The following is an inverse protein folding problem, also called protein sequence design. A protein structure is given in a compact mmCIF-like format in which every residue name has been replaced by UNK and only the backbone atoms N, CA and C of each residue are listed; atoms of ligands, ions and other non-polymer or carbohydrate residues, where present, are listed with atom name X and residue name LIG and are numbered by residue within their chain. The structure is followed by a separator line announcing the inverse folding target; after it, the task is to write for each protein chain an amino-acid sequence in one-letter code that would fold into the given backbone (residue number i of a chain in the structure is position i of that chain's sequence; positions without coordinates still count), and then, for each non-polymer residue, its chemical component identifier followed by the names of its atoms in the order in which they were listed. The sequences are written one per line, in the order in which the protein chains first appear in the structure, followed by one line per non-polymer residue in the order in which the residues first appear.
data_IF_370853842233
#
_entry.id   IF_370853842233
#
_cell.length_a   1.000
_cell.length_b   1.000
_cell.length_c   1.000
_cell.angle_alpha   90.00
_cell.angle_beta   90.00
_cell.angle_gamma   90.00
#
_symmetry.space_group_name_H-M   'P 1'
#
loop_
_entity.id
_entity.type
_entity.pdbx_description
1 polymer ?
#
# COMPACT_ATOMS: atom_id res chain seq x y z
N UNK A 1 -32.54 -10.37 -4.38
CA UNK A 1 -31.90 -9.78 -5.52
C UNK A 1 -32.34 -10.16 -7.31
N UNK A 2 -32.92 -9.34 -7.56
CA UNK A 2 -33.14 -8.82 -8.94
C UNK A 2 -32.28 -9.18 -9.99
N UNK A 3 -32.45 -9.09 -11.46
CA UNK A 3 -31.26 -9.09 -12.38
C UNK A 3 -30.56 -7.45 -12.39
N UNK A 4 -31.43 -6.38 -12.38
CA UNK A 4 -31.32 -5.21 -12.27
C UNK A 4 -30.48 -4.63 -11.26
N UNK A 5 -30.95 -5.26 -9.94
CA UNK A 5 -30.01 -4.79 -8.96
C UNK A 5 -28.50 -5.59 -9.21
N UNK A 6 -28.37 -6.76 -9.61
CA UNK A 6 -27.03 -7.80 -9.70
C UNK A 6 -26.12 -6.46 -10.37
N UNK A 7 -26.99 -5.81 -11.97
CA UNK A 7 -26.10 -5.37 -12.58
C UNK A 7 -26.04 -3.39 -11.92
N UNK A 8 -26.76 -2.75 -11.22
CA UNK A 8 -26.42 -1.96 -10.48
C UNK A 8 -25.02 -1.95 -8.96
N UNK A 9 -25.15 -3.23 -8.70
CA UNK A 9 -24.33 -3.43 -7.76
C UNK A 9 -22.97 -3.57 -8.69
N UNK A 10 -23.08 -4.38 -9.42
CA UNK A 10 -21.56 -4.55 -10.57
C UNK A 10 -21.21 -3.44 -11.13
N UNK A 11 -22.07 -2.39 -11.59
CA UNK A 11 -21.44 -1.10 -11.90
C UNK A 11 -21.00 -0.70 -10.53
N UNK A 12 -21.54 -0.15 -9.74
CA UNK A 12 -20.92 0.69 -8.27
C UNK A 12 -19.45 -0.23 -8.10
N UNK A 13 -19.89 -1.21 -8.06
CA UNK A 13 -18.21 -2.14 -7.78
C UNK A 13 -17.33 -1.32 -9.04
N UNK A 14 -17.82 -1.76 -9.83
CA UNK A 14 -16.51 -1.31 -11.29
C UNK A 14 -15.62 0.10 -11.09
N UNK A 15 -17.19 1.22 -10.71
CA UNK A 15 -16.99 2.65 -10.55
C UNK A 15 -15.71 2.58 -9.52
N UNK A 16 -16.33 2.30 -8.51
CA UNK A 16 -15.26 2.52 -6.80
C UNK A 16 -14.03 1.77 -7.40
N UNK A 17 -13.66 0.57 -8.02
CA UNK A 17 -12.58 -0.21 -8.20
C UNK A 17 -11.53 0.71 -9.14
N UNK A 18 -12.45 1.45 -10.00
CA UNK A 18 -11.74 2.15 -10.88
C UNK A 18 -11.32 3.70 -10.59
N UNK A 19 -11.55 4.16 -9.43
CA UNK A 19 -11.69 5.26 -8.71
C UNK A 19 -10.41 4.91 -7.46
N UNK A 20 -10.54 3.76 -7.05
CA UNK A 20 -9.04 3.48 -6.10
C UNK A 20 -7.81 3.22 -7.14
N UNK A 21 -8.11 2.24 -8.30
CA UNK A 21 -6.99 2.29 -8.80
C UNK A 21 -6.80 3.21 -9.53
N UNK A 22 -7.29 4.49 -9.87
CA UNK A 22 -6.83 5.61 -10.28
C UNK A 22 -6.00 6.70 -9.11
N UNK A 23 -6.72 6.20 -7.86
CA UNK A 23 -5.93 6.94 -6.64
C UNK A 23 -4.43 6.53 -6.52
N UNK A 24 -4.11 5.05 -6.42
CA UNK A 24 -2.87 4.57 -6.60
C UNK A 24 -2.16 5.10 -7.62
N UNK A 25 -2.65 4.92 -8.57
CA UNK A 25 -2.20 5.42 -9.92
C UNK A 25 -1.59 7.11 -9.77
N UNK A 26 -2.57 7.95 -9.47
CA UNK A 26 -2.33 9.49 -8.77
C UNK A 26 -0.91 9.32 -8.19
N UNK A 27 -1.11 8.71 -7.02
CA UNK A 27 -0.58 8.46 -5.58
C UNK A 27 1.46 8.41 -6.25
N UNK A 28 1.46 7.06 -7.27
CA UNK A 28 2.28 7.20 -8.04
C UNK A 28 2.86 8.27 -8.87
N UNK A 29 2.39 8.42 -9.71
CA UNK A 29 2.88 9.84 -10.84
C UNK A 29 2.80 11.09 -9.73
N UNK A 30 2.68 11.41 -8.46
CA UNK A 30 2.63 12.57 -7.99
C UNK A 30 3.67 12.24 -6.77
N UNK A 31 4.23 10.81 -6.03
CA UNK A 31 5.50 10.85 -5.51
C UNK A 31 6.64 10.15 -6.15
N UNK A 32 7.74 11.00 -5.62
CA UNK A 32 9.17 10.53 -5.83
C UNK A 32 9.80 9.76 -4.52
N UNK A 33 9.87 8.80 -4.95
CA UNK A 33 10.86 7.64 -4.29
C UNK A 33 12.23 8.30 -3.89
N UNK A 34 12.86 9.07 -2.98
CA UNK A 34 14.09 8.83 -3.21
C UNK A 34 15.28 8.14 -2.76
N UNK A 35 14.65 7.02 -1.87
CA UNK A 35 14.98 5.87 -0.95
C UNK A 35 15.60 5.19 -1.59
N UNK A 36 16.43 4.41 -1.50
CA UNK A 36 16.60 2.99 -2.44
C UNK A 36 17.79 1.77 -1.26
N UNK A 37 17.15 0.47 -1.49
CA UNK A 37 17.77 -0.04 -0.17
C UNK A 37 19.04 -0.81 -0.72
N UNK A 38 19.77 0.19 -0.95
CA UNK A 38 21.18 -0.52 -1.46
C UNK A 38 22.40 -0.34 -0.25
N UNK A 39 22.90 -1.80 0.09
CA UNK A 39 23.94 -2.02 1.31
C UNK A 39 24.87 -0.93 1.81
N UNK A 40 25.36 -0.10 0.85
CA UNK A 40 26.54 0.84 1.42
C UNK A 40 26.58 2.14 1.77
N UNK A 41 25.55 2.27 2.25
CA UNK A 41 24.98 3.69 2.89
C UNK A 41 24.82 3.65 4.69
N UNK A 42 24.42 4.85 5.03
CA UNK A 42 23.70 4.82 6.32
C UNK A 42 22.39 4.87 5.94
N UNK A 43 21.58 3.88 6.24
CA UNK A 43 20.70 3.99 6.04
C UNK A 43 19.65 5.38 6.95
N UNK A 44 18.61 5.68 5.94
CA UNK A 44 17.94 7.18 6.09
C UNK A 44 16.85 5.99 7.36
N UNK A 45 16.97 7.23 8.00
CA UNK A 45 15.37 6.92 8.92
C UNK A 45 14.23 6.49 8.67
N UNK A 46 13.54 5.20 9.42
CA UNK A 46 12.27 4.58 8.79
C UNK A 46 11.22 5.75 8.67
N UNK A 47 11.20 6.34 9.20
CA UNK A 47 10.07 7.48 9.52
C UNK A 47 10.49 8.16 8.03
N UNK A 48 11.46 8.60 7.58
CA UNK A 48 12.01 9.19 6.12
C UNK A 48 11.61 8.08 5.46
N UNK A 49 11.81 7.16 5.24
CA UNK A 49 11.90 6.73 4.25
C UNK A 49 9.77 5.74 3.82
N UNK A 50 9.59 5.54 5.27
CA UNK A 50 8.04 5.50 5.43
C UNK A 50 7.10 6.64 4.62
N UNK A 51 7.20 8.02 5.41
CA UNK A 51 6.74 8.89 4.75
C UNK A 51 6.90 9.17 2.60
N UNK A 52 7.47 8.73 2.49
CA UNK A 52 8.12 8.62 1.04
C UNK A 52 6.77 7.92 0.24
N UNK A 53 6.49 6.92 1.37
CA UNK A 53 5.74 5.56 0.70
C UNK A 53 4.62 5.59 0.85
N UNK A 54 4.06 6.18 1.94
CA UNK A 54 2.88 6.27 2.60
C UNK A 54 1.62 6.65 1.64
N UNK A 55 1.97 7.46 1.36
CA UNK A 55 1.26 8.37 -0.02
C UNK A 55 0.44 7.66 -0.57
N UNK A 56 1.40 6.47 -0.69
CA UNK A 56 1.04 5.32 -2.24
C UNK A 56 0.62 4.27 -1.73
N UNK A 57 1.16 3.96 -0.36
CA UNK A 57 0.39 2.64 0.78
C UNK A 57 -0.85 2.98 1.22
N UNK A 58 -1.21 4.00 1.43
CA UNK A 58 -2.42 4.08 1.98
C UNK A 58 -3.53 4.18 1.00
N UNK A 59 -3.59 4.36 -0.49
CA UNK A 59 -4.88 3.94 -1.54
C UNK A 59 -4.40 2.86 -1.45
N UNK A 60 -3.37 1.84 -1.51
CA UNK A 60 -3.15 0.46 -1.78
C UNK A 60 -3.61 -0.52 -0.84
N UNK A 61 -3.91 0.37 0.03
CA UNK A 61 -4.55 -0.74 1.81
C UNK A 61 -5.87 -0.16 1.66
N UNK A 62 -6.47 0.74 1.04
CA UNK A 62 -8.27 0.92 0.84
C UNK A 62 -8.33 0.27 -0.26
N UNK A 63 -7.88 0.09 -1.50
CA UNK A 63 -8.03 -0.99 -2.42
C UNK A 63 -7.70 -2.05 -2.36
N UNK A 64 -7.09 -2.75 -1.38
CA UNK A 64 -7.22 -4.25 -0.60
C UNK A 64 -8.06 -4.34 0.45
N UNK A 65 -8.93 -3.67 0.97
CA UNK A 65 -9.94 -3.90 1.57
C UNK A 65 -10.99 -4.18 0.95
N UNK A 66 -11.04 -3.61 -0.20
CA UNK A 66 -12.04 -3.92 -1.34
C UNK A 66 -12.13 -5.63 -1.72
N UNK A 67 -11.29 -6.48 -1.07
CA UNK A 67 -11.31 -7.51 -2.00
C UNK A 67 -10.56 -8.83 -0.51
N UNK A 68 -10.67 -8.25 0.74
CA UNK A 68 -10.25 -9.04 1.69
C UNK A 68 -11.71 -9.60 2.84
N UNK A 69 -11.14 -10.29 3.68
CA UNK A 69 -12.81 -10.36 4.45
C UNK A 69 -12.80 -9.74 5.93
N UNK A 70 -13.35 -9.61 6.68
CA UNK A 70 -13.69 -9.13 8.35
C UNK A 70 -12.04 -9.25 8.69
N UNK A 71 -11.32 -11.06 9.09
CA UNK A 71 -10.35 -10.92 9.35
C UNK A 71 -9.18 -10.10 9.28
N UNK A 72 -9.76 -9.97 7.53
CA UNK A 72 -8.17 -9.47 6.80
C UNK A 72 -8.29 -8.06 7.55
N UNK A 73 -9.60 -7.01 7.01
CA UNK A 73 -9.99 -6.23 7.34
C UNK A 73 -9.38 -5.55 8.55
N UNK A 74 -9.59 -6.37 9.64
CA UNK A 74 -9.07 -5.44 11.06
C UNK A 74 -8.02 -5.63 10.86
N UNK A 75 -6.84 -6.28 10.33
CA UNK A 75 -5.49 -6.51 10.44
C UNK A 75 -5.03 -5.34 9.35
N UNK A 76 -5.65 -5.28 8.79
CA UNK A 76 -5.15 -3.82 7.40
C UNK A 76 -5.95 -2.66 7.86
N UNK A 77 -6.77 -2.61 8.76
CA UNK A 77 -7.13 -1.42 9.57
C UNK A 77 -6.36 -1.10 11.26
N UNK A 78 -5.50 -1.80 11.42
CA UNK A 78 -4.82 -2.12 12.68
C UNK A 78 -3.57 -1.09 11.78
N UNK A 79 -3.00 -1.99 10.53
CA UNK A 79 -1.88 -1.75 9.65
C UNK A 79 -1.89 -0.20 9.58
N UNK A 80 -3.40 0.36 8.65
CA UNK A 80 -3.81 1.79 8.64
C UNK A 80 -3.49 2.64 9.40
N UNK A 81 -4.15 2.40 10.90
CA UNK A 81 -3.78 3.25 12.18
C UNK A 81 -2.42 3.39 12.07
N UNK A 82 -1.58 2.28 12.44
CA UNK A 82 -0.19 2.30 13.19
C UNK A 82 0.39 3.46 11.89
N UNK A 83 0.64 3.10 10.88
CA UNK A 83 0.74 3.77 9.69
C UNK A 83 0.53 4.68 9.68
N UNK A 84 -1.18 5.87 9.94
CA UNK A 84 -1.37 6.71 10.19
C UNK A 84 -0.58 7.98 10.78
N UNK A 85 -0.49 7.11 12.15
CA UNK A 85 0.23 7.61 13.78
C UNK A 85 1.80 7.73 13.39
N UNK A 86 2.23 7.05 12.60
CA UNK A 86 3.82 7.43 11.78
C UNK A 86 3.67 8.80 11.00
N UNK A 87 2.58 8.94 10.50
CA UNK A 87 2.91 10.05 9.26
C UNK A 87 2.34 10.93 9.73
N UNK A 88 1.53 11.12 11.20
CA UNK A 88 1.83 12.30 11.43
C UNK A 88 2.85 12.64 12.73
N UNK A 89 3.35 12.12 12.86
CA UNK A 89 4.86 12.61 13.53
C UNK A 89 4.77 11.16 14.64
N UNK A 90 4.36 10.25 14.79
CA UNK A 90 4.32 9.06 15.70
C UNK A 90 5.97 8.49 15.86
N UNK A 91 6.29 8.60 17.01
CA UNK A 91 7.63 7.35 17.19
C UNK A 91 8.24 6.54 17.14
N UNK A 92 9.26 6.27 17.82
CA UNK A 92 9.77 4.90 17.25
C UNK A 92 9.04 3.71 17.50
N UNK A 93 7.96 3.96 18.36
CA UNK A 93 7.14 2.89 18.79
C UNK A 93 5.78 2.59 18.27
N UNK A 94 5.60 3.79 17.60
CA UNK A 94 4.47 3.83 16.41
C UNK A 94 5.17 2.70 15.14
N UNK A 95 6.46 2.89 14.69
CA UNK A 95 6.93 2.37 13.88
C UNK A 95 7.33 0.76 13.67
N UNK A 96 7.80 0.19 15.05
CA UNK A 96 7.97 -1.14 15.49
C UNK A 96 6.30 -1.77 15.64
N UNK A 97 5.18 -0.73 15.45
CA UNK A 97 4.21 -1.68 16.18
C UNK A 97 3.40 -1.20 14.46
N UNK A 98 3.86 -0.58 14.01
CA UNK A 98 3.36 -1.03 12.13
C UNK A 98 4.50 -1.89 11.80
N UNK A 99 5.69 -2.34 12.04
CA UNK A 99 6.42 -3.36 10.89
C UNK A 99 6.23 -4.37 11.60
N UNK A 100 5.44 -4.61 12.88
CA UNK A 100 5.16 -6.33 13.35
C UNK A 100 4.15 -6.55 12.68
N UNK A 101 2.83 -5.53 12.04
CA UNK A 101 1.58 -5.75 11.71
C UNK A 101 1.67 -5.95 10.39
N UNK A 102 2.39 -5.15 9.47
CA UNK A 102 3.08 -4.79 8.54
C UNK A 102 3.34 -6.21 7.48
N UNK A 103 4.35 -6.93 8.02
CA UNK A 103 4.56 -8.36 7.12
C UNK A 103 3.43 -9.28 7.46
N UNK A 104 2.39 -9.14 7.95
CA UNK A 104 1.09 -10.42 8.35
C UNK A 104 0.26 -10.25 7.40
N UNK A 105 0.08 -8.38 6.89
CA UNK A 105 -0.27 -7.97 5.39
C UNK A 105 0.35 -7.81 4.30
N UNK A 106 1.47 -7.94 4.03
CA UNK A 106 2.08 -7.28 3.30
C UNK A 106 2.22 -7.74 2.09
N UNK A 107 2.58 -9.57 2.04
CA UNK A 107 1.96 -10.45 0.72
C UNK A 107 0.59 -10.06 0.30
N UNK A 108 -0.48 -9.15 0.93
CA UNK A 108 -1.75 -9.24 0.17
C UNK A 108 -1.35 -7.58 -0.35
N UNK A 109 -1.00 -6.84 0.33
CA UNK A 109 -0.17 -5.27 -0.25
C UNK A 109 0.22 -5.46 -1.56
N UNK A 110 1.40 -6.32 -1.64
CA UNK A 110 2.07 -6.88 -2.35
C UNK A 110 1.65 -7.50 -4.05
N UNK A 111 0.73 -8.27 -3.55
CA UNK A 111 -0.11 -9.08 -4.77
C UNK A 111 -1.38 -7.90 -5.13
N UNK A 112 -1.81 -6.67 -4.60
CA UNK A 112 -2.42 -6.23 -5.16
C UNK A 112 -2.07 -4.93 -5.55
N UNK A 113 -0.91 -4.58 -5.75
CA UNK A 113 -0.19 -3.86 -6.31
C UNK A 113 0.70 -4.13 -7.54
N UNK A 114 0.75 -5.35 -7.57
CA UNK A 114 1.34 -5.87 -8.68
C UNK A 114 0.22 -6.02 -9.66
N UNK A 115 -1.05 -6.15 -9.08
CA UNK A 115 -2.76 -6.37 -9.63
C UNK A 115 -2.83 -5.35 -10.28
N UNK A 116 -2.27 -3.82 -9.87
CA UNK A 116 -2.26 -2.66 -10.51
C UNK A 116 -1.12 -2.20 -11.33
N UNK A 117 -0.31 -2.80 -11.57
CA UNK A 117 0.73 -3.03 -12.55
C UNK A 117 0.14 -3.38 -14.24
N UNK A 118 -0.84 -4.60 -13.33
CA UNK A 118 -1.59 -5.11 -14.95
C UNK A 118 -2.49 -3.97 -15.34
N UNK A 119 -2.82 -2.76 -15.10
CA UNK A 119 -3.78 -1.59 -15.47
C UNK A 119 -3.12 -0.57 -15.65
N UNK A 120 -1.72 -0.33 -15.13
CA UNK A 120 -0.81 0.47 -15.37
C UNK A 120 0.29 1.03 -16.77
N UNK A 121 0.99 1.90 -16.52
CA UNK A 121 2.28 1.84 -17.57
C UNK A 121 3.92 2.00 -17.32
N UNK A 122 4.27 1.49 -18.04
CA UNK A 122 5.95 1.51 -17.88
C UNK A 122 6.55 2.30 -16.65
N UNK A 123 5.99 3.30 -16.65
CA UNK A 123 6.73 4.96 -15.30
C UNK A 123 6.19 4.26 -14.16
N UNK A 124 4.80 3.90 -14.12
CA UNK A 124 4.10 3.81 -12.96
C UNK A 124 4.36 2.38 -12.44
N UNK A 125 4.70 0.88 -12.94
CA UNK A 125 5.50 -0.15 -12.69
C UNK A 125 6.47 -0.23 -12.16
N UNK A 126 7.53 0.66 -12.47
CA UNK A 126 9.02 0.85 -12.11
C UNK A 126 8.75 1.47 -10.56
N UNK A 127 8.07 2.81 -10.24
CA UNK A 127 7.51 3.09 -9.21
C UNK A 127 6.77 2.02 -8.20
N UNK A 128 5.99 0.90 -8.83
CA UNK A 128 5.21 -0.14 -7.80
C UNK A 128 6.41 -1.23 -7.36
N UNK A 129 7.34 -1.51 -8.42
CA UNK A 129 8.46 -2.07 -8.04
C UNK A 129 9.37 -1.63 -6.76
N UNK A 130 9.51 -0.22 -6.86
CA UNK A 130 10.17 0.33 -5.95
C UNK A 130 9.40 0.41 -4.71
N UNK A 131 8.62 0.21 -4.56
CA UNK A 131 6.71 0.54 -3.51
C UNK A 131 7.50 -1.37 -2.78
N UNK A 132 7.47 -2.41 -3.93
CA UNK A 132 7.41 -3.39 -3.46
C UNK A 132 8.99 -3.75 -2.79
N UNK A 133 10.17 -3.32 -3.49
CA UNK A 133 11.12 -3.31 -2.77
C UNK A 133 11.82 -3.01 -1.59
N UNK A 134 10.72 -2.01 -1.22
CA UNK A 134 10.59 -1.13 -0.27
C UNK A 134 10.12 -1.65 1.19
N UNK A 135 8.79 -2.16 0.64
CA UNK A 135 7.74 -2.88 1.67
C UNK A 135 8.11 -4.04 1.99
N UNK A 136 9.21 -5.26 0.86
CA UNK A 136 9.65 -6.38 1.06
C UNK A 136 10.95 -5.81 2.48
N UNK A 137 11.64 -4.61 1.94
CA UNK A 137 13.00 -4.46 3.19
C UNK A 137 12.18 -4.15 4.47
N UNK A 138 10.70 -3.55 4.59
CA UNK A 138 9.69 -3.45 6.06
C UNK A 138 9.71 -4.33 6.53
N UNK A 139 9.23 -5.22 5.95
CA UNK A 139 8.54 -6.79 6.06
C UNK A 139 9.50 -7.76 6.88
N UNK A 140 11.17 -7.50 6.82
CA UNK A 140 11.79 -8.22 6.93
C UNK A 140 12.32 -9.26 5.95
N UNK A 141 11.68 -9.55 4.54
CA UNK A 141 12.20 -10.25 3.47
C UNK A 141 13.36 -9.83 2.88
N UNK A 142 13.93 -8.69 3.13
CA UNK A 142 15.42 -8.30 2.63
C UNK A 142 16.79 -8.87 3.85
N UNK A 143 16.37 -9.17 4.75
CA UNK A 143 17.36 -9.93 5.28
C UNK A 143 17.79 -11.83 5.32
#
# INVERSE_FOLDING_TARGET
MGRAERRANRQARKTQRRRLIAAVKNAIENNTITFKPDDDGAEPPFADVFNQIWPILDPALKFTETYTNDATDAVLQEVWAAGSAIANGGGDADASAFQAKFDQVWDKISFYLELAQTFTNDATDKVIDEVLDIGDWIAGDGQ
#
